data_IF_658814648064
#
_entry.id   IF_658814648064
#
_cell.length_a   1.000
_cell.length_b   1.000
_cell.length_c   1.000
_cell.angle_alpha   90.00
_cell.angle_beta   90.00
_cell.angle_gamma   90.00
#
_symmetry.space_group_name_H-M   'P 1'
#
loop_
_entity.id
_entity.type
_entity.pdbx_description
1 polymer ?
#
# COMPACT_ATOMS: atom_id res chain seq x y z
N UNK A 1 -7.25 18.77 1.66
CA UNK A 1 -8.13 17.81 2.55
C UNK A 1 -9.55 18.28 2.03
N UNK A 2 -10.24 18.80 2.00
CA UNK A 2 -11.55 19.27 1.58
C UNK A 2 -11.83 18.60 -0.17
N UNK A 3 -11.09 18.87 -0.26
CA UNK A 3 -10.62 18.42 -2.20
C UNK A 3 -11.05 17.13 -2.27
N UNK A 4 -10.03 16.29 -1.59
CA UNK A 4 -9.89 14.88 -1.75
C UNK A 4 -10.95 14.04 -0.68
N UNK A 5 -11.69 14.90 0.52
CA UNK A 5 -12.80 13.95 1.24
C UNK A 5 -13.97 14.39 0.07
N UNK A 6 -14.67 15.36 -0.74
CA UNK A 6 -15.42 15.42 -1.84
C UNK A 6 -14.73 14.44 -2.99
N UNK A 7 -13.47 14.19 -3.35
CA UNK A 7 -13.57 12.86 -4.01
C UNK A 7 -13.49 11.57 -3.57
N UNK A 8 -13.65 11.56 -2.36
CA UNK A 8 -14.10 10.31 -1.69
C UNK A 8 -15.25 9.46 -1.83
N UNK A 9 -15.87 10.85 -1.22
CA UNK A 9 -17.48 10.31 -1.57
C UNK A 9 -17.69 10.22 -2.90
N UNK A 10 -17.19 11.04 -4.06
CA UNK A 10 -18.08 11.14 -5.41
C UNK A 10 -17.47 9.59 -5.82
N UNK A 11 -16.38 9.47 -5.16
CA UNK A 11 -15.67 7.74 -5.37
C UNK A 11 -16.74 6.66 -5.09
N UNK A 12 -17.09 7.08 -3.64
CA UNK A 12 -17.65 5.93 -3.05
C UNK A 12 -19.17 6.10 -3.49
N UNK A 13 -19.46 6.70 -3.76
CA UNK A 13 -21.23 6.89 -4.50
C UNK A 13 -21.16 6.27 -5.78
N UNK A 14 -20.16 6.55 -6.91
CA UNK A 14 -19.78 6.25 -7.68
C UNK A 14 -19.32 4.63 -8.06
N UNK A 15 -19.19 4.01 -7.06
CA UNK A 15 -18.54 2.50 -6.84
C UNK A 15 -19.93 2.05 -6.42
N UNK A 16 -20.16 2.42 -5.53
CA UNK A 16 -21.42 1.81 -5.34
C UNK A 16 -23.00 1.56 -6.18
N UNK A 17 -23.12 2.89 -7.09
CA UNK A 17 -23.70 3.10 -8.15
C UNK A 17 -23.36 2.16 -9.14
N UNK A 18 -22.52 1.89 -9.47
CA UNK A 18 -21.87 0.89 -10.35
C UNK A 18 -21.87 -0.48 -10.23
N UNK A 19 -22.25 -0.80 -8.73
CA UNK A 19 -22.66 -2.34 -8.16
C UNK A 19 -23.91 -2.82 -8.34
N UNK A 20 -25.06 -1.84 -8.46
CA UNK A 20 -26.05 -1.75 -8.57
C UNK A 20 -26.62 -1.28 -10.10
N UNK A 21 -26.00 -0.99 -10.89
CA UNK A 21 -26.25 -0.39 -12.22
C UNK A 21 -25.00 -0.45 -13.47
N UNK A 22 -23.69 -1.11 -13.09
CA UNK A 22 -22.76 -1.43 -14.19
C UNK A 22 -22.62 -0.04 -15.07
N UNK A 23 -22.91 0.66 -14.74
CA UNK A 23 -22.97 2.27 -15.05
C UNK A 23 -21.08 2.43 -14.03
N UNK A 24 -20.03 2.84 -14.65
CA UNK A 24 -19.07 2.89 -14.29
C UNK A 24 -17.99 4.57 -14.29
N UNK A 25 -18.42 4.96 -15.21
CA UNK A 25 -18.01 6.23 -15.66
C UNK A 25 -18.26 7.38 -13.68
N UNK A 26 -18.85 7.36 -12.69
CA UNK A 26 -18.91 8.11 -11.75
C UNK A 26 -17.72 7.75 -10.67
N UNK A 27 -17.10 6.13 -11.06
CA UNK A 27 -16.36 5.73 -10.22
C UNK A 27 -15.29 6.26 -10.84
N UNK A 28 -14.85 5.98 -12.09
CA UNK A 28 -14.00 6.45 -13.13
C UNK A 28 -13.56 8.01 -12.55
N UNK A 29 -14.73 8.91 -12.42
CA UNK A 29 -14.68 10.19 -12.17
C UNK A 29 -13.85 10.77 -10.86
N UNK A 30 -14.45 10.26 -10.20
CA UNK A 30 -14.07 9.75 -8.56
C UNK A 30 -12.71 9.20 -8.38
N UNK A 31 -12.14 8.34 -8.86
CA UNK A 31 -10.60 7.87 -8.73
C UNK A 31 -10.20 9.22 -9.19
N UNK A 32 -10.51 9.62 -10.35
CA UNK A 32 -9.49 10.80 -11.42
C UNK A 32 -9.60 12.24 -10.22
N UNK A 33 -10.54 12.73 -9.67
CA UNK A 33 -10.63 13.80 -9.05
C UNK A 33 -10.01 13.50 -7.26
N UNK A 34 -9.85 12.03 -6.91
CA UNK A 34 -9.20 11.62 -6.03
C UNK A 34 -7.44 11.80 -6.32
N UNK A 35 -7.17 11.15 -7.38
CA UNK A 35 -5.46 11.14 -7.90
C UNK A 35 -5.21 12.70 -7.28
N UNK A 36 -5.99 13.77 -8.80
CA UNK A 36 -5.71 14.93 -8.57
C UNK A 36 -5.56 15.90 -7.65
N UNK A 37 -6.74 15.34 -6.49
CA UNK A 37 -6.61 16.12 -5.34
C UNK A 37 -5.13 16.06 -4.40
N UNK A 38 -5.73 14.35 -3.99
CA UNK A 38 -4.25 14.20 -3.58
C UNK A 38 -2.84 15.03 -4.15
N UNK A 39 -2.60 14.47 -5.00
CA UNK A 39 -1.48 15.70 -5.92
C UNK A 39 -1.13 16.88 -5.27
N UNK A 40 -2.21 17.82 -5.49
CA UNK A 40 -2.65 19.01 -5.27
C UNK A 40 -1.95 19.61 -4.11
N UNK A 41 -2.92 18.33 -3.19
CA UNK A 41 -2.48 18.36 -1.33
C UNK A 41 -0.92 17.67 -1.08
N UNK A 42 -0.49 16.83 -1.51
CA UNK A 42 0.94 16.51 -1.47
C UNK A 42 2.16 17.91 -1.90
N UNK A 43 1.44 18.18 -3.12
CA UNK A 43 2.52 19.24 -3.53
C UNK A 43 1.94 20.74 -2.63
N UNK A 44 1.27 21.76 -2.09
CA UNK A 44 1.03 21.97 -1.61
C UNK A 44 2.25 22.22 -0.33
N UNK A 45 2.17 20.85 0.46
CA UNK A 45 2.58 20.56 1.45
C UNK A 45 4.35 20.67 1.57
N UNK A 46 4.54 20.18 0.48
CA UNK A 46 6.34 20.32 -0.27
C UNK A 46 6.32 22.10 -0.08
N UNK A 47 5.32 23.12 -1.23
CA UNK A 47 5.44 24.00 -1.31
C UNK A 47 5.48 24.69 0.41
N UNK A 48 4.76 24.43 1.32
CA UNK A 48 4.64 25.37 2.97
C UNK A 48 6.08 24.93 3.30
N UNK A 49 6.70 23.40 2.93
CA UNK A 49 7.80 22.85 3.72
C UNK A 49 9.02 23.99 3.03
N UNK A 50 9.22 23.97 1.69
CA UNK A 50 10.49 24.27 1.04
C UNK A 50 10.22 25.96 0.75
N UNK A 51 9.32 26.82 0.18
CA UNK A 51 9.36 27.48 -0.07
C UNK A 51 8.62 28.51 1.06
N UNK A 52 7.50 28.30 2.05
CA UNK A 52 6.90 28.71 3.05
C UNK A 52 7.45 29.10 4.65
N UNK A 53 8.43 28.11 4.87
CA UNK A 53 8.94 27.92 5.82
C UNK A 53 7.74 27.77 7.09
N UNK A 54 6.54 27.42 6.51
CA UNK A 54 5.59 26.80 7.76
C UNK A 54 5.76 25.83 8.54
N UNK A 55 6.87 24.75 8.43
CA UNK A 55 7.05 23.98 9.11
C UNK A 55 8.17 23.93 10.00
N UNK A 56 7.64 24.97 10.95
CA UNK A 56 7.97 25.19 12.34
C UNK A 56 8.61 23.49 13.34
N UNK A 57 9.58 23.83 14.01
CA UNK A 57 10.00 22.50 14.98
C UNK A 57 8.57 21.81 15.33
N UNK A 58 7.79 22.97 15.87
CA UNK A 58 6.56 21.88 16.52
C UNK A 58 5.20 21.23 15.45
N UNK A 59 5.42 21.59 13.84
CA UNK A 59 4.51 21.19 13.14
C UNK A 59 5.35 19.84 12.57
N UNK A 60 6.76 19.89 12.62
CA UNK A 60 7.54 18.74 12.28
C UNK A 60 7.57 17.57 13.57
N UNK A 61 6.83 17.71 14.59
CA UNK A 61 6.72 16.96 15.81
C UNK A 61 5.49 16.66 15.70
N UNK A 62 4.47 17.33 15.37
CA UNK A 62 3.07 16.79 14.74
C UNK A 62 3.00 16.09 13.55
N UNK A 63 3.40 16.19 12.61
CA UNK A 63 3.82 15.06 11.87
C UNK A 63 4.66 13.70 11.78
N UNK A 64 5.64 13.81 12.81
CA UNK A 64 5.79 12.32 13.15
C UNK A 64 4.75 11.89 14.00
N UNK A 65 3.95 12.42 15.04
CA UNK A 65 3.27 11.71 15.93
C UNK A 65 2.16 11.69 15.09
N UNK A 66 1.59 12.05 13.67
CA UNK A 66 0.69 11.86 12.63
C UNK A 66 0.61 10.53 12.15
N UNK A 67 2.42 10.50 11.41
CA UNK A 67 2.70 9.51 10.77
C UNK A 67 2.52 8.26 11.58
N UNK A 68 2.85 8.31 13.36
CA UNK A 68 2.82 7.13 13.51
C UNK A 68 1.84 6.71 14.39
N UNK A 69 0.79 7.14 14.27
CA UNK A 69 -0.80 7.31 14.62
C UNK A 69 -1.39 6.45 13.05
N UNK A 70 -1.15 7.09 12.37
CA UNK A 70 -1.31 6.40 10.59
C UNK A 70 -1.42 5.33 10.73
N UNK A 71 0.39 5.21 10.97
CA UNK A 71 0.52 3.72 11.26
C UNK A 71 0.19 2.59 12.20
N UNK A 72 -0.29 2.98 13.70
CA UNK A 72 -1.12 2.26 14.06
C UNK A 72 -2.67 1.98 13.38
N UNK A 73 -3.31 3.04 12.75
CA UNK A 73 -4.83 2.50 12.08
C UNK A 73 -4.48 1.67 11.28
N UNK A 74 -3.77 1.59 10.46
CA UNK A 74 -3.49 0.68 9.30
C UNK A 74 -2.84 -0.76 9.79
N UNK A 75 -2.42 -0.83 10.83
CA UNK A 75 -2.08 -2.17 12.05
C UNK A 75 -3.55 -2.46 12.07
N UNK A 76 -4.56 -1.94 12.62
CA UNK A 76 -5.83 -2.30 13.29
C UNK A 76 -6.44 -2.45 11.78
N UNK A 77 -6.31 -1.67 10.64
CA UNK A 77 -6.80 -2.02 9.55
C UNK A 77 -6.80 -3.74 8.95
N UNK A 78 -5.42 -3.85 8.98
CA UNK A 78 -4.62 -5.17 8.53
C UNK A 78 -5.20 -6.75 9.90
N UNK A 79 -5.46 -6.26 11.24
CA UNK A 79 -5.62 -6.77 12.26
C UNK A 79 -7.40 -7.61 12.14
N UNK A 80 -8.21 -6.27 10.97
CA UNK A 80 -9.64 -6.92 10.97
C UNK A 80 -9.37 -7.92 9.55
N UNK A 81 -8.59 -7.82 8.63
CA UNK A 81 -8.63 -8.69 8.03
C UNK A 81 -8.06 -10.15 8.21
N UNK A 82 -6.91 -10.03 9.04
CA UNK A 82 -6.19 -11.18 9.79
C UNK A 82 -7.47 -11.60 10.50
N UNK A 83 -8.27 -11.37 11.23
CA UNK A 83 -9.19 -11.35 12.22
C UNK A 83 -10.28 -12.51 11.21
N UNK A 84 -10.61 -12.17 10.22
CA UNK A 84 -11.66 -12.56 9.26
C UNK A 84 -11.07 -13.57 8.60
N UNK A 85 -10.28 -13.99 8.11
CA UNK A 85 -9.41 -15.02 7.99
C UNK A 85 -8.59 -15.89 8.71
N UNK A 86 -8.55 -15.67 10.12
CA UNK A 86 -8.86 -17.07 11.30
C UNK A 86 -9.98 -17.32 11.54
N UNK A 87 -11.34 -15.86 11.53
CA UNK A 87 -12.57 -16.85 11.61
C UNK A 87 -12.94 -17.90 11.18
N UNK A 88 -12.84 -17.94 9.79
CA UNK A 88 -13.06 -18.61 8.94
C UNK A 88 -12.34 -19.86 8.93
N UNK A 89 -11.24 -19.53 9.68
CA UNK A 89 -9.99 -20.82 9.34
C UNK A 89 -9.51 -21.75 10.23
N UNK A 90 -10.40 -21.53 11.45
CA UNK A 90 -10.61 -21.96 12.81
C UNK A 90 -12.24 -22.45 12.98
N UNK A 91 -12.65 -21.67 12.32
CA UNK A 91 -14.34 -22.38 12.83
C UNK A 91 -15.22 -22.42 11.41
N UNK A 92 -14.56 -23.42 10.92
CA UNK A 92 -15.58 -23.20 8.88
C UNK A 92 -16.65 -23.93 9.80
N UNK A 93 -17.55 -22.92 8.64
CA UNK A 93 -19.09 -23.29 8.52
C UNK A 93 -19.49 -24.72 7.58
N UNK A 94 -20.64 -24.49 7.65
CA UNK A 94 -21.32 -25.83 6.28
C UNK A 94 -21.16 -25.25 5.42
N UNK A 95 -20.83 -24.18 4.90
CA UNK A 95 -20.88 -23.20 3.75
C UNK A 95 -19.49 -23.80 3.20
N UNK A 96 -18.47 -24.19 3.70
CA UNK A 96 -17.41 -24.98 3.10
C UNK A 96 -16.84 -26.26 3.71
N UNK A 97 -18.03 -26.68 3.82
CA UNK A 97 -17.90 -28.17 3.77
C UNK A 97 -17.30 -28.76 5.17
N UNK A 98 -17.42 -27.69 6.33
CA UNK A 98 -16.89 -28.04 7.98
C UNK A 98 -15.28 -27.89 7.68
N UNK A 99 -14.57 -27.99 6.31
CA UNK A 99 -13.00 -28.30 6.13
C UNK A 99 -11.75 -26.85 5.97
N UNK A 100 -10.90 -26.95 6.27
CA UNK A 100 -10.34 -25.89 5.77
C UNK A 100 -8.82 -26.16 5.58
N UNK A 101 -8.29 -26.07 4.13
CA UNK A 101 -8.98 -25.10 3.21
C UNK A 101 -10.12 -25.96 2.38
N UNK A 102 -11.16 -24.96 1.60
CA UNK A 102 -12.33 -25.75 0.88
C UNK A 102 -11.39 -26.82 -0.10
N UNK A 103 -12.45 -27.96 0.06
CA UNK A 103 -11.99 -29.42 -0.81
C UNK A 103 -11.40 -29.11 -2.24
N UNK A 104 -12.21 -28.15 -2.61
CA UNK A 104 -11.93 -27.82 -4.07
C UNK A 104 -11.29 -26.82 -5.05
N UNK A 105 -10.34 -26.31 -3.78
CA UNK A 105 -9.36 -25.07 -3.97
C UNK A 105 -7.49 -25.62 -3.86
N UNK A 106 -6.88 -25.57 -4.58
CA UNK A 106 -5.71 -25.81 -4.77
C UNK A 106 -4.76 -24.50 -4.17
N UNK A 107 -4.33 -24.76 -3.09
CA UNK A 107 -3.72 -22.96 -2.42
C UNK A 107 -2.40 -23.24 -3.19
N UNK A 108 -1.44 -21.56 -2.95
CA UNK A 108 -0.39 -21.72 -3.45
C UNK A 108 0.53 -22.29 -2.60
N UNK A 109 1.51 -23.18 -2.90
CA UNK A 109 3.02 -23.54 -2.12
C UNK A 109 3.79 -21.81 -1.68
N UNK A 110 3.21 -22.26 -0.28
CA UNK A 110 4.00 -20.79 0.46
C UNK A 110 5.80 -21.13 -0.11
N UNK A 111 6.66 -22.19 -0.41
CA UNK A 111 7.87 -22.40 -0.35
C UNK A 111 8.34 -21.86 -1.73
N UNK A 112 7.50 -21.26 -2.62
CA UNK A 112 7.57 -20.95 -4.11
C UNK A 112 7.26 -19.38 -4.19
N UNK A 113 6.77 -18.93 -5.09
CA UNK A 113 7.02 -17.28 -5.42
C UNK A 113 6.55 -16.51 -3.84
N UNK A 114 5.72 -17.00 -2.95
CA UNK A 114 5.43 -16.56 -1.70
C UNK A 114 6.87 -16.21 -1.08
N UNK A 115 7.68 -17.29 -0.95
CA UNK A 115 8.70 -17.08 -0.23
C UNK A 115 9.82 -16.15 -0.96
N UNK A 116 10.09 -15.99 -2.32
CA UNK A 116 10.82 -15.55 -2.94
C UNK A 116 10.23 -13.76 -2.79
N UNK A 117 8.94 -13.54 -2.61
CA UNK A 117 8.20 -12.22 -2.43
C UNK A 117 9.00 -11.82 -0.87
N UNK A 118 8.74 -12.52 -0.34
CA UNK A 118 8.64 -11.91 1.44
C UNK A 118 10.42 -11.67 1.49
N UNK A 119 11.08 -12.60 0.57
CA UNK A 119 12.67 -12.29 1.02
C UNK A 119 12.93 -10.70 -0.26
N UNK A 120 12.29 -11.09 -1.46
CA UNK A 120 12.46 -9.29 -1.74
C UNK A 120 12.11 -8.24 -0.65
N UNK A 121 10.71 -8.55 -0.08
CA UNK A 121 10.91 -6.90 1.02
C UNK A 121 11.51 -7.09 1.98
N UNK A 122 11.81 -8.39 2.72
CA UNK A 122 12.92 -8.03 3.48
C UNK A 122 14.18 -7.40 2.80
N UNK A 123 14.52 -7.75 1.99
CA UNK A 123 15.53 -7.03 1.53
C UNK A 123 15.85 -5.57 1.04
N UNK A 124 14.50 -4.99 0.71
CA UNK A 124 14.01 -3.51 0.81
C UNK A 124 14.09 -3.21 1.98
N UNK A 125 13.82 -3.48 3.11
CA UNK A 125 13.50 -3.10 4.35
C UNK A 125 15.45 -3.01 4.73
N UNK A 126 16.49 -4.02 4.58
CA UNK A 126 17.66 -3.53 4.49
C UNK A 126 18.58 -2.32 3.92
N UNK A 127 17.77 -1.97 3.01
CA UNK A 127 18.18 -1.22 1.11
C UNK A 127 17.66 0.49 2.12
N UNK A 128 16.45 0.26 2.17
CA UNK A 128 15.66 1.78 3.31
C UNK A 128 16.28 1.59 4.07
N UNK A 129 16.92 1.35 5.11
CA UNK A 129 17.13 1.13 6.14
C UNK A 129 18.84 2.04 5.98
N UNK A 130 19.53 1.45 5.49
CA UNK A 130 20.94 1.66 4.92
C UNK A 130 20.56 2.86 3.93
N UNK A 131 19.96 3.35 3.44
CA UNK A 131 19.37 4.72 2.88
C UNK A 131 18.89 5.87 4.02
N UNK A 132 18.08 5.37 5.03
CA UNK A 132 18.34 6.12 6.10
C UNK A 132 19.32 6.56 7.14
N UNK A 133 20.08 5.49 6.95
CA UNK A 133 21.26 5.78 7.59
C UNK A 133 22.49 7.15 7.07
N UNK A 134 22.26 6.63 5.90
CA UNK A 134 23.48 7.46 5.19
C UNK A 134 22.80 8.87 4.69
N UNK A 135 21.08 8.95 5.05
CA UNK A 135 20.75 10.52 4.48
C UNK A 135 21.61 11.11 6.54
N UNK A 136 21.11 10.16 7.74
CA UNK A 136 21.53 10.81 8.99
C UNK A 136 23.48 10.96 8.63
N UNK A 137 24.09 10.44 8.37
CA UNK A 137 25.30 10.66 8.66
C UNK A 137 25.94 11.31 7.34
N UNK A 138 24.67 11.99 6.22
CA UNK A 138 25.25 13.27 5.53
C UNK A 138 25.54 12.40 4.18
N UNK A 139 26.31 11.20 3.99
CA UNK A 139 26.32 10.63 2.55
C UNK A 139 24.99 10.61 1.79
N UNK A 140 25.00 11.56 0.93
CA UNK A 140 24.14 11.35 -0.29
C UNK A 140 23.87 10.62 -1.20
N UNK A 141 25.50 9.56 -1.47
CA UNK A 141 26.03 8.98 -2.54
C UNK A 141 25.13 7.71 -1.76
N UNK A 142 25.43 6.93 -0.55
CA UNK A 142 24.70 5.71 -0.19
C UNK A 142 23.00 6.29 -0.05
N UNK A 143 22.41 7.12 0.36
CA UNK A 143 21.28 7.59 0.73
C UNK A 143 20.34 7.33 -0.63
N UNK A 144 21.12 7.98 -1.94
CA UNK A 144 20.42 7.86 -3.45
C UNK A 144 20.57 6.20 -3.68
N UNK A 145 21.73 5.68 -3.67
CA UNK A 145 21.86 4.14 -4.00
C UNK A 145 20.87 3.49 -3.12
N UNK A 146 20.99 3.34 -1.82
CA UNK A 146 19.69 2.24 -1.41
C UNK A 146 18.23 2.47 -1.44
N UNK A 147 18.11 4.34 -1.34
CA UNK A 147 16.78 4.25 -2.26
C UNK A 147 16.49 3.87 -3.80
N UNK A 148 17.72 4.04 -4.42
CA UNK A 148 16.72 3.31 -5.89
C UNK A 148 16.74 1.72 -5.67
N UNK A 149 17.94 0.90 -5.36
CA UNK A 149 17.39 -0.34 -5.00
C UNK A 149 16.41 -0.59 -4.03
N UNK A 150 15.62 -0.12 -3.65
CA UNK A 150 14.51 -0.14 -2.51
C UNK A 150 13.50 -0.37 -3.14
N UNK A 151 12.92 1.21 -4.14
CA UNK A 151 12.47 1.07 -5.40
C UNK A 151 12.54 0.21 -6.57
N UNK A 152 13.12 0.12 -7.21
CA UNK A 152 13.43 -1.68 -7.73
C UNK A 152 13.16 -2.82 -7.03
N UNK A 153 13.31 -3.15 -5.70
CA UNK A 153 12.96 -4.37 -5.21
C UNK A 153 11.12 -4.28 -5.03
N UNK A 154 10.75 -2.50 -4.47
CA UNK A 154 9.00 -2.77 -4.67
C UNK A 154 8.56 -3.43 -6.05
N UNK A 155 8.67 -2.58 -7.01
CA UNK A 155 8.53 -2.83 -8.04
C UNK A 155 8.62 -4.24 -8.68
N UNK A 156 9.47 -4.48 -8.33
CA UNK A 156 9.87 -6.53 -8.39
C UNK A 156 8.72 -7.20 -7.65
N UNK A 157 8.62 -6.88 -6.17
CA UNK A 157 7.71 -7.21 -5.61
C UNK A 157 6.26 -7.47 -6.10
N UNK A 158 5.82 -6.17 -7.13
CA UNK A 158 4.34 -5.85 -7.45
C UNK A 158 4.55 -6.64 -9.11
N UNK A 159 5.61 -6.91 -9.17
CA UNK A 159 5.66 -7.79 -10.66
C UNK A 159 5.34 -9.21 -10.37
N UNK A 160 5.55 -9.79 -9.47
CA UNK A 160 5.73 -10.90 -9.17
C UNK A 160 4.56 -11.39 -8.31
N UNK A 161 3.71 -10.62 -7.59
CA UNK A 161 2.64 -10.22 -7.08
C UNK A 161 1.54 -10.41 -8.07
N UNK A 162 1.27 -10.09 -9.33
CA UNK A 162 0.70 -9.89 -10.35
C UNK A 162 0.79 -11.21 -10.77
N UNK A 163 2.02 -11.51 -10.98
CA UNK A 163 2.12 -13.30 -11.73
C UNK A 163 1.39 -14.15 -11.03
N UNK A 164 1.50 -14.13 -9.81
CA UNK A 164 0.71 -14.99 -9.13
C UNK A 164 -0.69 -14.40 -9.01
N UNK A 165 -1.17 -13.53 -8.99
CA UNK A 165 -2.63 -13.68 -9.40
C UNK A 165 -2.80 -13.89 -9.99
N UNK A 166 -2.38 -13.83 -11.40
CA UNK A 166 -2.66 -14.23 -13.33
C UNK A 166 -2.40 -16.35 -13.19
N UNK A 167 -2.22 -16.63 -12.20
CA UNK A 167 -1.92 -18.04 -11.89
C UNK A 167 -2.76 -18.59 -11.02
N UNK A 168 -3.45 -17.84 -10.70
CA UNK A 168 -4.03 -18.45 -9.12
C UNK A 168 -5.22 -19.34 -9.66
N UNK A 169 -5.76 -20.76 -9.24
CA UNK A 169 -6.68 -21.19 -9.61
C UNK A 169 -7.87 -20.97 -9.30
N UNK A 170 -8.07 -20.07 -8.52
CA UNK A 170 -9.60 -19.33 -7.80
C UNK A 170 -9.70 -18.22 -7.90
N UNK A 171 -10.84 -17.96 -7.81
CA UNK A 171 -10.82 -16.45 -8.23
C UNK A 171 -11.62 -15.88 -6.36
N UNK A 172 -12.02 -14.51 -6.63
CA UNK A 172 -12.16 -13.33 -5.26
C UNK A 172 -13.75 -14.47 -5.07
N UNK A 173 -14.70 -14.58 -6.08
CA UNK A 173 -15.99 -14.62 -6.12
C UNK A 173 -16.36 -16.31 -5.42
N UNK A 174 -15.41 -17.08 -5.88
CA UNK A 174 -15.48 -18.56 -5.98
C UNK A 174 -16.05 -19.24 -4.48
N UNK A 175 -15.13 -18.59 -3.49
CA UNK A 175 -15.22 -19.07 -2.23
C UNK A 175 -14.73 -18.14 -1.24
N UNK A 176 -15.39 -17.87 0.38
CA UNK A 176 -14.64 -17.41 1.34
C UNK A 176 -13.14 -17.44 1.29
N UNK A 177 -12.70 -18.96 0.97
CA UNK A 177 -10.94 -18.66 0.72
C UNK A 177 -10.76 -17.62 -0.19
N UNK A 178 -10.92 -17.62 -1.73
CA UNK A 178 -10.56 -16.30 -2.67
C UNK A 178 -10.74 -15.21 -1.57
N UNK A 179 -11.83 -14.93 -1.49
CA UNK A 179 -12.54 -13.55 -0.61
C UNK A 179 -11.47 -12.86 0.40
N UNK A 180 -11.11 -13.59 1.28
CA UNK A 180 -10.37 -13.46 2.12
C UNK A 180 -9.02 -13.10 1.99
N UNK A 181 -8.68 -14.16 1.42
CA UNK A 181 -6.79 -13.78 0.35
C UNK A 181 -6.89 -12.78 -0.04
N UNK A 182 -7.93 -12.64 -0.93
CA UNK A 182 -7.50 -11.53 -2.04
C UNK A 182 -7.94 -9.60 -1.46
N UNK A 183 -8.64 -9.87 -0.34
CA UNK A 183 -8.66 -8.57 0.51
C UNK A 183 -7.32 -8.61 1.47
N UNK A 184 -6.94 -9.44 2.16
CA UNK A 184 -5.56 -9.36 2.70
C UNK A 184 -5.02 -9.29 1.97
N UNK A 185 -4.48 -9.96 1.09
CA UNK A 185 -3.24 -9.39 -0.07
C UNK A 185 -3.11 -8.21 -1.06
N UNK A 186 -4.45 -8.68 -1.66
CA UNK A 186 -5.03 -7.40 -2.35
C UNK A 186 -4.33 -6.15 -1.56
N UNK A 187 -4.76 -5.18 -0.60
CA UNK A 187 -4.75 -4.13 0.28
C UNK A 187 -3.29 -4.47 0.25
N UNK A 188 -2.55 -5.53 0.98
CA UNK A 188 -0.93 -5.32 1.26
C UNK A 188 -0.63 -4.83 0.17
N UNK A 189 -0.88 -5.50 -1.58
CA UNK A 189 -0.16 -5.40 -2.34
C UNK A 189 -0.57 -3.79 -3.13
N UNK A 190 -1.91 -3.09 -2.98
CA UNK A 190 -1.88 -1.71 -2.59
C UNK A 190 -0.93 -1.47 -1.64
N UNK A 191 -1.36 -1.15 -0.48
CA UNK A 191 0.16 -0.63 0.26
C UNK A 191 1.25 -0.77 -0.28
N UNK A 192 1.72 -1.78 -0.54
CA UNK A 192 3.41 -1.52 -1.43
C UNK A 192 3.45 -0.64 -2.72
N UNK A 193 2.69 -0.97 -3.69
CA UNK A 193 2.72 -0.12 -4.44
C UNK A 193 3.01 1.61 -4.32
N UNK A 194 1.49 1.85 -3.19
CA UNK A 194 1.57 3.60 -2.73
C UNK A 194 3.03 3.48 -2.23
N UNK A 195 3.57 2.77 -0.90
CA UNK A 195 4.65 3.11 -0.13
C UNK A 195 5.85 3.14 -1.40
N UNK A 196 5.68 2.22 -2.93
CA UNK A 196 7.17 2.28 -3.28
C UNK A 196 7.07 3.71 -4.34
N UNK A 197 5.82 3.82 -4.48
CA UNK A 197 5.55 5.55 -5.15
C UNK A 197 6.15 6.49 -4.16
N UNK A 198 5.58 6.74 -2.55
CA UNK A 198 6.05 7.43 -2.15
C UNK A 198 7.60 7.27 -1.82
N UNK A 199 8.52 6.01 -1.74
CA UNK A 199 9.58 6.43 -1.88
C UNK A 199 10.31 6.84 -3.23
N UNK A 200 9.79 6.37 -4.10
CA UNK A 200 10.51 7.01 -5.66
C UNK A 200 10.15 8.54 -5.78
N UNK A 201 8.74 9.50 -4.83
CA UNK A 201 8.78 10.65 -4.83
C UNK A 201 10.27 11.13 -3.46
N UNK A 202 10.63 10.40 -2.58
CA UNK A 202 11.71 10.81 -1.49
C UNK A 202 12.63 10.59 -2.67
N UNK A 203 13.31 9.83 -3.59
CA UNK A 203 14.30 9.49 -4.37
C UNK A 203 14.61 10.78 -5.10
N UNK A 204 13.52 11.55 -5.69
CA UNK A 204 13.83 12.45 -6.63
C UNK A 204 13.82 13.74 -5.66
N UNK A 205 13.28 13.89 -4.60
CA UNK A 205 13.49 14.89 -3.78
C UNK A 205 14.78 14.94 -3.46
N UNK A 206 15.50 13.79 -2.74
CA UNK A 206 16.46 13.68 -2.30
C UNK A 206 17.50 14.18 -3.29
N UNK A 207 17.65 13.71 -4.85
CA UNK A 207 18.15 14.09 -5.55
C UNK A 207 17.79 15.91 -6.31
N UNK A 208 16.73 16.13 -5.99
CA UNK A 208 16.42 17.68 -6.26
C UNK A 208 17.49 18.69 -4.64
N UNK A 209 17.77 17.45 -3.87
CA UNK A 209 18.60 18.65 -2.46
C UNK A 209 17.32 18.93 -1.54
N UNK A 210 16.33 18.60 -1.58
CA UNK A 210 15.57 19.13 -0.68
C UNK A 210 15.47 18.32 0.77
N UNK A 211 16.10 17.14 1.31
CA UNK A 211 16.57 16.94 2.17
C UNK A 211 18.00 17.57 2.57
N UNK A 212 17.94 18.41 3.79
CA UNK A 212 18.92 18.65 4.38
C UNK A 212 19.42 17.88 6.10
N UNK A 213 20.27 18.22 7.02
CA UNK A 213 20.86 17.22 7.60
C UNK A 213 19.81 17.92 8.96
#
# INVERSE_FOLDING_TARGET
PIYVSFSCLVLAIGAVYYMHSDVSWGMYLGLALLIYGAYMWFRDVVIEAEHQGHHTPVVQIHHRYGMTLFIASEVMFFVAWFWAYFDVSLFPNDFVGNVWPPKDIVTFDPWDIPLINTLVLLLSGTTVTWSHHSLLEGDRKGFIQGLVLTVILGAFFTALQAYEYHHATFAFSDHIYGSVFYMATGFHGFHVIVGTIFLAVCLWRGKLGHFTK
#
